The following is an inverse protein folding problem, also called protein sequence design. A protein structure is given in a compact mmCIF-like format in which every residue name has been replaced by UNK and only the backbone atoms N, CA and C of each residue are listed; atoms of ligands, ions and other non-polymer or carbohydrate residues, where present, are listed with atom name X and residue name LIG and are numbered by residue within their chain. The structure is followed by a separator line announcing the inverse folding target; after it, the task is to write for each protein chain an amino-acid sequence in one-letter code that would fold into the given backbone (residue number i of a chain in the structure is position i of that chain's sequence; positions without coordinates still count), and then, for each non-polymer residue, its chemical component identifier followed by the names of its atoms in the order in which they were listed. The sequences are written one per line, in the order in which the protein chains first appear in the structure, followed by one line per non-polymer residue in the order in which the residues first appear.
data_IF_727461527508
#
_entry.id   IF_727461527508
#
_cell.length_a   1.000
_cell.length_b   1.000
_cell.length_c   1.000
_cell.angle_alpha   90.00
_cell.angle_beta   90.00
_cell.angle_gamma   90.00
#
_symmetry.space_group_name_H-M   'P 1'
#
loop_
_entity.id
_entity.type
_entity.pdbx_description
1 polymer ?
#
# COMPACT_ATOMS: atom_id res chain seq x y z
N UNK A 1 -5.00 7.40 -3.77
CA UNK A 1 -5.87 7.02 -3.02
C UNK A 1 -6.89 8.29 -2.61
N UNK A 2 -6.91 9.41 -3.30
CA UNK A 2 -7.34 10.79 -2.90
C UNK A 2 -8.91 10.64 -2.49
N UNK A 3 -9.01 11.42 -1.53
CA UNK A 3 -8.86 12.47 -1.04
C UNK A 3 -8.28 12.07 0.45
N UNK A 4 -8.11 10.84 0.58
CA UNK A 4 -7.92 9.55 2.25
C UNK A 4 -6.30 9.43 2.08
N UNK A 5 -5.46 9.54 1.22
CA UNK A 5 -4.34 9.09 0.58
C UNK A 5 -3.71 9.84 -0.08
N UNK A 6 -2.72 10.63 0.20
CA UNK A 6 -1.73 11.37 -1.20
C UNK A 6 -0.56 10.92 -1.52
N UNK A 7 0.76 11.41 -2.33
CA UNK A 7 1.68 10.79 -2.74
C UNK A 7 2.53 11.26 -1.71
N UNK A 8 3.02 10.82 -0.87
CA UNK A 8 4.04 10.51 -0.18
C UNK A 8 3.83 9.99 0.99
N UNK A 9 2.73 9.88 1.84
CA UNK A 9 2.19 9.09 2.79
C UNK A 9 2.60 8.06 3.21
N UNK A 10 3.43 7.79 4.09
CA UNK A 10 3.32 6.45 4.62
C UNK A 10 2.45 5.87 5.81
N UNK A 11 2.61 4.40 4.80
CA UNK A 11 0.98 3.93 5.35
C UNK A 11 1.60 2.80 6.40
N UNK A 12 0.79 2.54 7.57
CA UNK A 12 1.43 1.17 8.60
C UNK A 12 0.25 0.26 8.16
N UNK A 13 0.91 -0.59 7.79
CA UNK A 13 0.21 -1.96 8.03
C UNK A 13 0.43 -3.08 8.30
N UNK A 14 -0.59 -3.61 8.91
CA UNK A 14 -0.84 -4.84 9.81
C UNK A 14 -1.49 -6.12 8.61
N UNK A 15 -1.02 -7.48 9.19
CA UNK A 15 -1.89 -8.76 8.70
C UNK A 15 -1.86 -9.46 9.34
N UNK A 16 -2.50 -9.24 10.42
CA UNK A 16 -3.03 -10.44 11.24
C UNK A 16 -4.05 -11.41 10.41
N UNK A 17 -3.81 -12.52 10.79
CA UNK A 17 -4.72 -13.99 10.18
C UNK A 17 -6.15 -13.46 10.71
N UNK A 18 -5.96 -13.54 11.89
CA UNK A 18 -7.33 -14.40 13.13
C UNK A 18 -8.02 -12.52 12.69
N UNK A 19 -8.10 -11.79 12.49
CA UNK A 19 -8.40 -10.69 11.98
C UNK A 19 -9.42 -10.43 10.86
N UNK A 20 -10.70 -10.61 10.61
CA UNK A 20 -11.33 -10.62 9.40
C UNK A 20 -10.86 -9.31 8.47
N UNK A 21 -10.97 -9.24 7.34
CA UNK A 21 -11.40 -7.88 6.41
C UNK A 21 -12.56 -7.63 6.59
N UNK A 22 -12.93 -5.94 6.73
CA UNK A 22 -14.04 -5.00 6.75
C UNK A 22 -14.15 -4.78 5.23
N UNK A 23 -15.65 -4.82 5.33
CA UNK A 23 -15.93 -3.49 4.07
C UNK A 23 -15.57 -1.97 4.86
N UNK A 24 -15.42 -1.10 4.07
CA UNK A 24 -14.40 0.36 4.26
C UNK A 24 -13.06 0.23 4.62
N UNK A 25 -12.52 -1.00 4.84
CA UNK A 25 -11.39 -0.81 5.48
C UNK A 25 -10.35 -0.81 4.24
N UNK A 26 -8.76 -0.09 4.39
CA UNK A 26 -8.16 -0.14 3.01
C UNK A 26 -7.29 -0.94 3.21
N UNK A 27 -6.99 -1.85 2.32
CA UNK A 27 -6.06 -2.97 2.12
C UNK A 27 -5.03 -2.78 0.73
N UNK A 28 -3.69 -3.23 1.29
CA UNK A 28 -2.51 -2.91 0.02
C UNK A 28 -2.48 -4.45 -0.31
N UNK A 29 -2.73 -4.47 -1.55
CA UNK A 29 -3.11 -6.22 -1.93
C UNK A 29 -1.75 -6.33 -3.86
N UNK A 30 -1.09 -7.01 -3.30
CA UNK A 30 -0.39 -7.34 -5.18
C UNK A 30 -0.83 -8.19 -5.82
N UNK A 31 -1.19 -7.93 -7.05
CA UNK A 31 -1.54 -8.63 -8.37
C UNK A 31 -0.60 -9.60 -8.36
N UNK A 32 -0.84 -10.83 -8.97
CA UNK A 32 0.36 -11.92 -9.95
C UNK A 32 0.41 -11.01 -11.33
N UNK A 33 1.95 -11.10 -11.36
CA UNK A 33 2.47 -10.37 -12.64
C UNK A 33 2.59 -8.67 -12.70
N UNK A 34 2.07 -8.29 -11.29
CA UNK A 34 2.46 -6.72 -11.24
C UNK A 34 3.59 -6.67 -10.00
N UNK A 35 4.71 -5.93 -10.01
CA UNK A 35 5.44 -5.74 -9.37
C UNK A 35 5.23 -4.62 -8.22
N UNK A 36 4.53 -3.66 -7.91
CA UNK A 36 4.10 -2.60 -8.05
C UNK A 36 2.48 -2.93 -7.10
N UNK A 37 2.35 -3.03 -5.64
CA UNK A 37 1.27 -3.03 -4.50
C UNK A 37 0.54 -2.01 -4.96
N UNK A 38 -0.78 -2.47 -4.74
CA UNK A 38 -1.50 -1.53 -4.63
C UNK A 38 -2.63 -1.08 -3.97
N UNK A 39 -2.90 0.24 -3.30
CA UNK A 39 -3.63 0.84 -1.91
C UNK A 39 -4.98 0.90 -2.22
N UNK A 40 -5.86 0.35 -1.69
CA UNK A 40 -7.67 0.45 -2.47
C UNK A 40 -8.42 0.20 -1.33
N UNK A 41 -9.61 0.62 -1.26
CA UNK A 41 -10.56 0.38 -0.09
C UNK A 41 -11.44 -0.91 -0.30
N UNK A 42 -11.92 -2.04 0.59
CA UNK A 42 -12.70 -2.42 0.28
C UNK A 42 -14.14 -1.76 -0.06
N UNK A 43 -15.16 -2.36 -1.27
CA UNK A 43 -16.31 -2.10 -1.38
C UNK A 43 -17.22 -2.93 -1.07
N UNK A 44 -16.85 -4.47 -0.84
CA UNK A 44 -17.97 -5.36 -1.13
C UNK A 44 -17.00 -6.65 -0.54
N UNK A 45 -17.51 -7.53 0.42
CA UNK A 45 -17.33 -8.65 0.74
C UNK A 45 -17.96 -9.88 0.21
N UNK A 46 -18.06 -11.17 0.27
CA UNK A 46 -18.43 -11.72 -0.27
C UNK A 46 -17.99 -12.81 0.68
N UNK A 47 -18.60 -13.76 2.07
CA UNK A 47 -18.23 -14.69 3.01
C UNK A 47 -19.47 -15.85 1.88
N UNK A 48 -18.49 -16.71 0.84
CA UNK A 48 -18.91 -18.19 0.53
C UNK A 48 -19.07 -19.16 1.70
N UNK A 49 -20.06 -19.53 2.08
CA UNK A 49 -20.66 -20.48 3.13
C UNK A 49 -20.19 -21.70 2.96
N UNK A 50 -19.25 -21.99 1.28
CA UNK A 50 -18.72 -23.45 1.55
C UNK A 50 -17.40 -24.01 2.31
N UNK A 51 -17.52 -25.05 1.89
CA UNK A 51 -16.65 -25.55 3.04
C UNK A 51 -15.42 -25.59 3.29
N UNK A 52 -14.72 -24.46 2.61
CA UNK A 52 -12.94 -23.48 2.95
C UNK A 52 -13.26 -22.25 3.28
N UNK A 53 -14.19 -21.92 3.63
CA UNK A 53 -14.55 -20.26 4.57
C UNK A 53 -13.84 -19.13 3.94
N UNK A 54 -13.47 -19.23 2.65
CA UNK A 54 -13.17 -18.54 1.94
C UNK A 54 -13.70 -16.65 1.34
N UNK A 55 -13.18 -15.89 2.26
CA UNK A 55 -13.40 -14.46 1.86
C UNK A 55 -13.43 -13.91 0.71
N UNK A 56 -14.19 -13.44 -0.08
CA UNK A 56 -13.70 -12.84 -1.31
C UNK A 56 -14.21 -11.06 -0.72
N UNK A 57 -12.73 -10.43 -1.51
CA UNK A 57 -13.35 -9.06 -1.91
C UNK A 57 -13.15 -8.46 -2.78
N UNK A 58 -14.11 -7.47 -2.82
CA UNK A 58 -13.95 -6.26 -4.26
C UNK A 58 -13.65 -4.86 -3.70
N UNK A 59 -12.61 -4.17 -4.01
CA UNK A 59 -11.74 -3.19 -3.69
C UNK A 59 -12.43 -2.43 -4.73
N UNK A 60 -12.33 -0.74 -4.23
CA UNK A 60 -12.52 0.30 -5.59
C UNK A 60 -11.41 1.70 -5.00
N UNK A 61 -10.75 1.62 -6.25
CA UNK A 61 -9.98 3.60 -5.35
C UNK A 61 -10.69 4.81 -4.94
N UNK A 62 -11.05 5.57 -3.88
CA UNK A 62 -11.45 5.89 -3.12
C UNK A 62 -11.97 7.58 -4.27
N UNK A 63 -11.07 7.48 -5.44
CA UNK A 63 -11.30 8.49 -6.35
C UNK A 63 -12.16 8.59 -7.95
N UNK A 64 -12.29 6.54 -8.04
CA UNK A 64 -12.10 6.07 -9.24
C UNK A 64 -13.58 5.50 -9.27
N UNK A 65 -14.38 6.30 -10.13
CA UNK A 65 -15.54 5.60 -10.57
C UNK A 65 -16.22 4.50 -11.39
N UNK A 66 -15.47 3.64 -11.31
CA UNK A 66 -15.32 1.92 -11.29
C UNK A 66 -14.66 1.43 -10.39
N UNK A 67 -15.18 0.19 -10.18
CA UNK A 67 -14.20 -1.30 -9.38
C UNK A 67 -13.27 -1.44 -9.87
N UNK A 68 -12.45 -2.35 -9.33
CA UNK A 68 -11.02 -2.67 -9.47
C UNK A 68 -10.65 -3.93 -10.41
N UNK A 69 -11.86 -4.44 -11.06
CA UNK A 69 -11.94 -5.41 -11.36
C UNK A 69 -11.10 -5.79 -12.32
N UNK A 70 -10.61 -4.39 -13.81
CA UNK A 70 -9.75 -4.21 -14.55
C UNK A 70 -8.72 -4.35 -14.19
N UNK A 71 -8.07 -4.32 -12.58
CA UNK A 71 -7.11 -3.84 -12.72
C UNK A 71 -6.38 -5.44 -11.72
N UNK A 72 -7.10 -6.53 -11.06
CA UNK A 72 -6.56 -7.81 -11.09
C UNK A 72 -6.23 -8.35 -12.22
N UNK A 73 -5.75 -9.80 -12.08
CA UNK A 73 -5.34 -10.74 -13.09
C UNK A 73 -6.49 -11.25 -13.74
N UNK A 74 -6.17 -11.25 -15.35
CA UNK A 74 -6.74 -12.05 -16.34
C UNK A 74 -7.61 -12.94 -15.42
N UNK A 75 -8.80 -12.85 -15.88
CA UNK A 75 -10.17 -13.86 -15.23
C UNK A 75 -10.06 -13.60 -13.73
N UNK A 76 -9.33 -13.15 -13.23
CA UNK A 76 -10.14 -13.24 -11.62
C UNK A 76 -10.84 -11.65 -11.53
N UNK A 77 -12.12 -12.20 -10.87
CA UNK A 77 -12.73 -11.10 -10.26
C UNK A 77 -12.78 -10.91 -9.23
N UNK A 78 -12.20 -11.22 -8.12
CA UNK A 78 -12.69 -11.13 -6.31
C UNK A 78 -11.14 -11.18 -5.85
N UNK A 79 -10.98 -10.42 -5.00
CA UNK A 79 -9.45 -10.91 -4.82
C UNK A 79 -9.73 -11.59 -3.25
N UNK A 80 -8.29 -12.15 -2.84
CA UNK A 80 -8.73 -13.20 -1.95
C UNK A 80 -7.56 -13.04 -0.62
N UNK A 81 -7.48 -13.14 0.59
CA UNK A 81 -6.46 -13.18 1.77
C UNK A 81 -5.07 -13.20 0.98
N UNK A 82 -4.73 -14.12 0.51
CA UNK A 82 -3.55 -14.57 -0.47
C UNK A 82 -2.59 -13.16 -1.09
N UNK A 83 -3.67 -12.44 -1.98
CA UNK A 83 -3.65 -11.09 -2.47
C UNK A 83 -3.17 -10.45 -1.35
N UNK A 84 -3.29 -10.14 -0.45
CA UNK A 84 -3.27 -9.07 0.47
C UNK A 84 -2.11 -8.96 1.53
N UNK A 85 -1.35 -7.86 1.08
CA UNK A 85 -0.19 -7.82 1.76
C UNK A 85 -0.18 -6.90 2.99
N UNK A 86 -0.98 -6.43 2.91
CA UNK A 86 -1.83 -5.82 4.82
C UNK A 86 -2.81 -5.10 4.64
N UNK A 87 -3.08 -4.24 5.90
CA UNK A 87 -4.17 -3.71 6.06
C UNK A 87 -3.55 -2.17 6.55
N UNK A 88 -3.91 -0.93 6.01
CA UNK A 88 -3.46 0.54 6.65
C UNK A 88 -4.26 0.50 8.24
N UNK A 89 -3.77 0.54 9.13
CA UNK A 89 -4.43 0.72 10.52
C UNK A 89 -4.00 2.34 10.47
N UNK A 90 -3.23 3.21 10.02
CA UNK A 90 -2.38 3.98 10.19
C UNK A 90 -1.73 4.74 9.10
N UNK A 91 -1.36 6.45 9.41
CA UNK A 91 -0.13 7.27 8.17
C UNK A 91 0.08 7.70 8.63
N UNK A 92 2.10 8.17 8.28
CA UNK A 92 2.04 9.50 8.54
C UNK A 92 2.36 10.18 7.33
N UNK A 93 1.47 11.54 7.46
CA UNK A 93 1.27 12.51 6.42
C UNK A 93 3.04 12.88 5.59
N UNK A 94 2.63 12.89 3.89
CA UNK A 94 3.93 13.64 3.50
C UNK A 94 5.77 13.05 3.58
N UNK A 95 5.78 12.13 4.92
CA UNK A 95 7.05 11.59 5.03
C UNK A 95 7.89 10.67 3.99
N UNK A 96 7.26 10.08 3.10
CA UNK A 96 7.41 9.47 2.14
C UNK A 96 7.93 10.65 0.89
N UNK A 97 7.79 11.57 1.31
CA UNK A 97 7.82 12.91 -0.26
C UNK A 97 9.64 12.88 0.31
N UNK A 98 10.42 12.36 1.11
CA UNK A 98 11.78 12.90 1.64
C UNK A 98 12.46 11.65 0.57
N UNK A 99 12.35 10.14 1.01
CA UNK A 99 12.67 9.34 0.14
C UNK A 99 11.82 9.12 -1.50
N UNK A 100 11.02 9.93 -1.66
CA UNK A 100 10.75 9.98 -3.44
C UNK A 100 11.87 11.70 -3.61
N UNK A 101 11.89 12.26 -3.30
CA UNK A 101 12.98 13.34 -3.94
C UNK A 101 13.90 12.96 -3.46
N UNK A 102 14.75 12.24 -2.72
CA UNK A 102 15.90 11.56 -2.52
C UNK A 102 16.18 10.65 -3.91
N UNK A 103 15.53 9.84 -4.46
CA UNK A 103 15.57 9.31 -5.48
C UNK A 103 14.90 9.63 -6.94
N UNK A 104 14.29 10.76 -6.95
CA UNK A 104 14.25 11.76 -8.16
C UNK A 104 15.26 12.89 -8.51
N UNK A 105 15.70 13.07 -7.48
CA UNK A 105 16.73 13.90 -7.38
C UNK A 105 18.66 13.33 -6.83
N UNK A 106 19.19 12.51 -7.65
CA UNK A 106 19.84 12.14 -7.33
C UNK A 106 21.38 12.51 -6.85
N UNK A 107 21.51 14.13 -7.06
CA UNK A 107 22.45 15.36 -6.59
C UNK A 107 22.10 15.67 -5.61
N UNK A 108 20.42 15.93 -4.91
CA UNK A 108 20.51 16.24 -3.63
C UNK A 108 20.62 14.55 -2.56
N UNK A 109 20.46 13.14 -3.14
CA UNK A 109 20.81 12.39 -2.62
C UNK A 109 22.44 12.66 -2.18
N UNK A 110 23.24 12.31 -2.93
CA UNK A 110 24.91 12.55 -3.00
C UNK A 110 24.58 13.62 -2.09
N UNK A 111 24.38 15.14 -2.15
CA UNK A 111 24.44 16.00 -1.05
C UNK A 111 24.59 15.66 0.16
N UNK A 112 23.32 14.86 0.64
CA UNK A 112 22.94 14.32 1.95
C UNK A 112 24.08 13.65 2.41
N UNK A 113 24.66 12.61 1.56
CA UNK A 113 25.34 11.70 2.15
C UNK A 113 26.53 12.33 2.09
N UNK A 114 26.76 13.41 1.48
CA UNK A 114 28.42 14.39 1.73
C UNK A 114 27.97 14.91 2.92
N UNK A 115 26.82 15.50 3.58
CA UNK A 115 26.70 16.55 4.80
C UNK A 115 26.76 15.16 5.79
N UNK A 116 26.38 14.01 5.60
CA UNK A 116 26.59 13.36 6.93
C UNK A 116 27.58 12.62 6.95
N UNK A 117 28.81 12.01 6.00
CA UNK A 117 30.03 12.20 5.87
C UNK A 117 30.71 13.32 6.39
N UNK A 118 30.85 14.51 6.21
CA UNK A 118 31.38 15.47 6.62
C UNK A 118 31.27 15.79 8.32
N UNK A 119 29.86 15.48 8.96
CA UNK A 119 29.15 15.89 10.18
C UNK A 119 29.90 14.55 10.87
N UNK A 120 29.88 13.48 10.35
CA UNK A 120 30.62 12.23 10.93
C UNK A 120 32.49 12.57 11.28
N UNK A 121 32.73 12.83 10.32
CA UNK A 121 34.11 13.59 10.12
C UNK A 121 34.60 14.36 11.20
N UNK A 122 33.76 15.51 11.59
CA UNK A 122 33.31 16.44 12.09
C UNK A 122 33.82 15.85 13.74
N UNK A 123 32.62 15.21 14.27
CA UNK A 123 32.24 14.73 15.42
C UNK A 123 32.90 13.35 15.82
N UNK A 124 34.08 13.10 15.10
CA UNK A 124 34.73 11.99 15.21
C UNK A 124 35.64 11.79 16.36
N UNK A 125 35.75 13.12 17.46
CA UNK A 125 36.28 13.05 18.27
C UNK A 125 35.44 13.16 19.49
#
# INVERSE_FOLDING_TARGET
MEPAFHRGDLLFLTNYKDEPVRVGEIVVFKVEGRDIPIVHRVLKLHEKGDQNNTVKFLTKGDNNSVDDRGLYAPGQLWLTHKDVVGRARGFLPHVGMVTIYMNEYPKFKYAVLACLGLYVLVHRE
#
